data_IF_720547031887
#
_entry.id   IF_720547031887
#
_cell.length_a   1.000
_cell.length_b   1.000
_cell.length_c   1.000
_cell.angle_alpha   90.00
_cell.angle_beta   90.00
_cell.angle_gamma   90.00
#
_symmetry.space_group_name_H-M   'P 1'
#
loop_
_entity.id
_entity.type
_entity.pdbx_description
1 polymer ?
#
# COMPACT_ATOMS: atom_id res chain seq x y z
N UNK A 1 30.88 5.75 -4.76
CA UNK A 1 29.38 5.22 -4.80
C UNK A 1 29.47 4.91 -6.42
N UNK A 2 29.23 3.49 -6.86
CA UNK A 2 29.09 2.69 -7.88
C UNK A 2 27.68 3.34 -8.48
N UNK A 3 27.54 3.44 -9.71
CA UNK A 3 26.48 4.40 -9.93
C UNK A 3 25.74 3.19 -11.70
N UNK A 4 24.97 3.11 -10.66
CA UNK A 4 23.71 1.91 -12.18
C UNK A 4 23.64 2.87 -13.31
N UNK A 5 23.44 2.01 -14.74
CA UNK A 5 22.50 2.09 -15.98
C UNK A 5 21.02 2.10 -15.38
N UNK A 6 20.45 2.68 -16.54
CA UNK A 6 19.12 2.41 -16.75
C UNK A 6 18.46 1.39 -16.82
N UNK A 7 19.20 0.61 -17.27
CA UNK A 7 18.57 -0.59 -17.17
C UNK A 7 19.19 -1.72 -16.25
N UNK A 8 20.20 -1.02 -15.53
CA UNK A 8 20.15 -1.64 -14.30
C UNK A 8 19.23 -1.39 -12.96
N UNK A 9 19.00 -0.06 -13.35
CA UNK A 9 17.27 0.33 -12.44
C UNK A 9 16.33 -0.48 -12.84
N UNK A 10 16.15 -0.80 -14.05
CA UNK A 10 15.04 -1.80 -15.06
C UNK A 10 14.97 -2.92 -13.93
N UNK A 11 16.14 -3.60 -14.39
CA UNK A 11 16.31 -4.99 -13.55
C UNK A 11 16.27 -4.94 -11.86
N UNK A 12 16.42 -3.72 -11.58
CA UNK A 12 16.43 -3.84 -9.91
C UNK A 12 14.98 -4.06 -9.98
N UNK A 13 14.17 -2.71 -10.15
CA UNK A 13 12.77 -2.86 -9.91
C UNK A 13 11.56 -4.35 -10.32
N UNK A 14 12.36 -5.09 -11.73
CA UNK A 14 12.03 -6.47 -11.45
C UNK A 14 11.90 -7.21 -10.58
N UNK A 15 13.53 -7.23 -9.99
CA UNK A 15 13.90 -8.18 -8.98
C UNK A 15 12.97 -7.81 -7.30
N UNK A 16 12.99 -6.71 -7.26
CA UNK A 16 12.32 -6.03 -6.24
C UNK A 16 10.66 -5.98 -5.93
N UNK A 17 9.85 -6.81 -7.53
CA UNK A 17 8.34 -6.75 -7.16
C UNK A 17 8.29 -5.25 -7.37
N UNK A 18 8.23 -4.36 -8.20
CA UNK A 18 7.77 -3.37 -8.52
C UNK A 18 6.58 -3.52 -9.14
N UNK A 19 6.05 -2.97 -9.58
CA UNK A 19 4.40 -3.19 -10.62
C UNK A 19 4.62 -1.65 -11.81
N UNK A 20 4.74 -1.58 -13.36
CA UNK A 20 5.05 -1.00 -14.08
C UNK A 20 3.35 -0.61 -14.53
N UNK A 21 3.42 1.16 -14.32
CA UNK A 21 2.60 1.48 -14.97
C UNK A 21 2.39 1.50 -16.60
N UNK A 22 1.80 0.37 -17.21
CA UNK A 22 1.52 0.91 -18.52
C UNK A 22 0.75 1.23 -19.61
N UNK A 23 -0.24 2.52 -18.63
CA UNK A 23 -1.07 3.05 -19.04
C UNK A 23 -0.61 4.11 -19.79
N UNK A 24 0.23 5.29 -19.22
CA UNK A 24 1.32 6.11 -19.67
C UNK A 24 2.06 6.20 -21.13
N UNK A 25 2.53 4.87 -21.58
CA UNK A 25 3.76 4.64 -22.08
C UNK A 25 4.71 4.78 -21.92
N UNK A 26 4.78 5.38 -20.76
CA UNK A 26 6.28 5.94 -19.68
C UNK A 26 6.60 4.78 -19.01
N UNK A 27 7.83 4.86 -18.66
CA UNK A 27 8.59 3.71 -17.59
C UNK A 27 8.63 4.11 -16.10
N UNK A 28 7.45 4.40 -15.90
CA UNK A 28 6.79 4.41 -14.38
C UNK A 28 6.65 2.95 -13.77
N UNK A 29 6.73 3.09 -12.45
CA UNK A 29 6.62 2.44 -11.63
C UNK A 29 6.28 2.59 -10.01
N UNK A 30 5.57 1.42 -9.47
CA UNK A 30 5.09 1.87 -8.39
C UNK A 30 5.16 0.55 -7.36
N UNK A 31 5.60 0.80 -6.18
CA UNK A 31 5.57 -0.47 -4.75
C UNK A 31 4.75 -0.14 -3.47
N UNK A 32 3.37 -0.73 -3.50
CA UNK A 32 3.02 -1.07 -2.33
C UNK A 32 3.81 -1.25 -1.35
N UNK A 33 3.75 -0.56 0.25
CA UNK A 33 4.22 -0.90 1.18
C UNK A 33 3.29 -2.09 2.22
N UNK A 34 3.78 -2.29 3.14
CA UNK A 34 2.87 -3.13 4.19
C UNK A 34 2.21 -2.31 4.44
N UNK A 35 2.20 -1.05 4.87
CA UNK A 35 1.39 0.02 5.72
C UNK A 35 0.34 0.68 4.83
N UNK A 36 0.67 0.13 3.60
CA UNK A 36 -0.11 1.03 2.27
C UNK A 36 0.24 2.19 1.81
N UNK A 37 1.35 2.74 2.14
CA UNK A 37 2.62 3.51 1.42
C UNK A 37 2.69 3.32 0.06
N UNK A 38 2.30 4.13 -0.88
CA UNK A 38 2.85 3.74 -2.15
C UNK A 38 4.36 4.48 -2.87
N UNK A 39 5.01 4.05 -2.88
CA UNK A 39 6.52 4.42 -3.16
C UNK A 39 6.45 4.54 -4.84
N UNK A 40 7.06 5.42 -5.50
CA UNK A 40 7.21 5.77 -6.74
C UNK A 40 8.74 6.42 -7.57
N UNK A 41 8.63 5.62 -8.60
CA UNK A 41 10.26 6.34 -9.40
C UNK A 41 9.55 5.92 -10.83
N UNK A 42 10.73 6.59 -11.92
CA UNK A 42 10.50 6.32 -13.18
C UNK A 42 12.21 5.83 -13.66
N UNK A 43 12.32 5.11 -14.60
CA UNK A 43 13.22 4.66 -15.61
C UNK A 43 13.28 5.82 -16.81
N UNK A 44 14.57 6.14 -16.92
CA UNK A 44 14.41 6.90 -18.51
C UNK A 44 14.88 5.74 -19.38
N UNK A 45 14.38 5.80 -20.55
CA UNK A 45 14.40 4.81 -21.68
C UNK A 45 15.92 4.92 -22.37
N UNK A 46 16.40 5.96 -21.70
CA UNK A 46 18.11 5.93 -22.04
C UNK A 46 19.07 4.91 -21.63
N UNK A 47 18.58 3.07 -21.57
CA UNK A 47 19.06 2.05 -20.80
C UNK A 47 20.36 1.99 -20.56
N UNK A 48 21.34 2.25 -21.52
CA UNK A 48 23.00 2.10 -21.67
C UNK A 48 23.46 3.21 -20.42
N UNK A 49 22.52 4.52 -20.59
CA UNK A 49 23.18 5.71 -19.95
C UNK A 49 23.49 5.67 -18.60
N UNK A 50 25.05 5.71 -17.85
CA UNK A 50 24.74 5.70 -16.29
C UNK A 50 24.32 6.52 -15.93
N UNK A 51 23.60 6.92 -14.81
CA UNK A 51 23.33 7.94 -14.23
C UNK A 51 24.08 8.35 -13.31
N UNK A 52 24.30 9.85 -13.37
CA UNK A 52 25.07 10.37 -12.55
C UNK A 52 24.93 9.96 -10.65
N UNK A 53 26.15 10.12 -9.79
CA UNK A 53 26.13 10.19 -8.56
C UNK A 53 24.58 10.49 -8.03
N UNK A 54 24.72 11.96 -7.83
CA UNK A 54 23.71 12.91 -7.28
C UNK A 54 22.26 11.74 -7.44
N UNK A 55 22.14 12.20 -8.80
CA UNK A 55 20.49 11.42 -9.24
C UNK A 55 20.45 9.69 -8.88
N UNK A 56 21.51 9.40 -8.47
CA UNK A 56 20.81 7.70 -7.89
C UNK A 56 21.03 7.89 -6.35
N UNK A 57 21.74 8.56 -5.76
CA UNK A 57 21.10 9.12 -4.43
C UNK A 57 20.15 9.30 -4.39
N UNK A 58 19.27 10.44 -4.63
CA UNK A 58 17.96 10.93 -5.24
C UNK A 58 16.96 10.10 -5.49
N UNK A 59 17.43 9.26 -6.04
CA UNK A 59 16.71 7.77 -6.30
C UNK A 59 16.50 7.12 -5.09
N UNK A 60 17.45 6.46 -4.75
CA UNK A 60 17.72 5.94 -3.65
C UNK A 60 16.77 6.39 -2.30
N UNK A 61 17.02 7.39 -2.02
CA UNK A 61 16.55 8.08 -0.88
C UNK A 61 14.95 8.23 -0.70
N UNK A 62 14.38 8.99 -1.77
CA UNK A 62 13.61 10.10 -2.20
C UNK A 62 12.08 8.69 -2.73
N UNK A 63 13.01 7.69 -3.74
CA UNK A 63 11.90 6.98 -4.72
C UNK A 63 12.46 5.61 -3.93
N UNK A 64 13.09 5.13 -4.05
CA UNK A 64 13.34 3.71 -3.89
C UNK A 64 13.18 3.35 -1.58
N UNK A 65 13.63 4.26 -1.17
CA UNK A 65 13.65 4.16 0.29
C UNK A 65 14.70 2.67 0.55
N UNK A 66 16.13 2.93 -0.06
CA UNK A 66 17.52 1.85 0.59
C UNK A 66 18.42 2.81 0.29
N UNK A 67 19.48 1.53 0.90
CA UNK A 67 20.48 2.29 0.61
C UNK A 67 21.37 1.46 -0.38
N UNK A 68 22.71 1.83 -1.00
CA UNK A 68 23.34 1.16 -2.24
C UNK A 68 23.42 -0.16 -2.24
N UNK A 69 23.77 -0.55 -0.93
CA UNK A 69 23.93 -2.04 -0.44
C UNK A 69 23.08 -2.94 -0.78
N UNK A 70 21.97 -2.81 -0.28
CA UNK A 70 20.73 -2.86 -1.23
C UNK A 70 19.95 -3.17 -2.11
N UNK A 71 20.40 -2.36 -3.00
CA UNK A 71 20.24 -2.08 -4.29
C UNK A 71 21.10 -3.25 -5.21
N UNK A 72 22.58 -3.58 -4.78
CA UNK A 72 23.61 -4.16 -5.22
C UNK A 72 22.89 -5.74 -4.81
N UNK A 73 22.22 -5.57 -3.99
CA UNK A 73 22.46 -6.84 -3.36
C UNK A 73 21.19 -7.25 -3.86
N UNK A 74 20.20 -7.12 -3.90
CA UNK A 74 18.87 -7.66 -4.84
C UNK A 74 19.21 -8.00 -6.31
N UNK A 75 19.87 -6.98 -7.44
CA UNK A 75 20.39 -7.29 -7.98
C UNK A 75 21.17 -8.62 -8.34
N UNK A 76 22.11 -8.43 -7.17
CA UNK A 76 22.67 -9.61 -7.12
C UNK A 76 22.32 -11.32 -7.17
N UNK A 77 21.23 -11.60 -6.17
CA UNK A 77 20.56 -12.49 -5.59
C UNK A 77 19.34 -12.88 -5.98
N UNK A 78 18.54 -11.20 -6.73
CA UNK A 78 17.07 -11.51 -7.40
C UNK A 78 16.09 -11.46 -6.35
N UNK A 79 16.67 -11.44 -4.92
CA UNK A 79 15.27 -10.84 -4.03
C UNK A 79 15.24 -9.58 -3.52
N UNK A 80 13.97 -9.26 -2.95
CA UNK A 80 13.13 -8.47 -2.96
C UNK A 80 14.37 -7.59 -1.74
N UNK A 81 14.36 -6.41 -1.46
CA UNK A 81 14.56 -5.85 -0.39
C UNK A 81 13.81 -5.59 0.92
N UNK A 82 14.17 -6.06 1.82
CA UNK A 82 13.28 -5.68 3.08
C UNK A 82 13.32 -4.35 3.11
N UNK A 83 12.00 -3.64 3.30
CA UNK A 83 11.21 -2.51 4.07
C UNK A 83 10.74 -2.36 5.15
N UNK A 84 11.15 -2.49 5.84
CA UNK A 84 10.55 -2.35 7.19
C UNK A 84 9.31 -1.03 7.64
N UNK A 85 8.30 -1.08 6.78
CA UNK A 85 6.87 0.04 7.58
C UNK A 85 6.75 -0.55 8.78
N UNK A 86 6.06 0.42 9.54
CA UNK A 86 4.99 -0.06 10.37
C UNK A 86 4.44 -0.80 10.34
N UNK A 87 3.11 -1.48 10.89
CA UNK A 87 1.94 -2.66 10.76
C UNK A 87 1.06 -1.59 10.08
N UNK A 88 0.42 -1.68 9.05
CA UNK A 88 -0.83 -1.03 8.74
C UNK A 88 -1.71 -0.36 9.92
N UNK A 89 -1.94 0.62 9.98
CA UNK A 89 -3.13 0.74 11.11
C UNK A 89 -4.52 0.21 10.72
N UNK A 90 -5.45 -0.70 11.43
CA UNK A 90 -6.32 -1.70 11.28
C UNK A 90 -7.30 -0.15 10.84
N UNK A 91 -7.88 -0.85 9.90
CA UNK A 91 -8.90 0.15 8.86
C UNK A 91 -9.81 0.10 10.19
N UNK A 92 -10.09 1.57 10.39
CA UNK A 92 -11.11 1.93 11.56
C UNK A 92 -12.86 0.90 10.94
N UNK A 93 -13.32 0.07 11.70
CA UNK A 93 -14.85 -0.51 11.90
C UNK A 93 -15.59 0.24 10.68
N UNK A 94 -15.96 0.15 9.62
CA UNK A 94 -17.14 0.92 9.12
C UNK A 94 -18.13 -0.46 8.62
N UNK A 95 -19.34 0.39 9.45
CA UNK A 95 -20.96 -0.42 9.04
C UNK A 95 -21.36 0.50 7.53
N UNK A 96 -21.75 -0.35 6.69
CA UNK A 96 -23.00 0.23 5.75
C UNK A 96 -23.50 1.20 6.44
N UNK A 97 -24.20 2.12 5.59
CA UNK A 97 -24.90 3.32 5.87
C UNK A 97 -26.19 2.66 6.26
N UNK A 98 -27.13 1.69 5.28
CA UNK A 98 -28.05 1.65 5.48
C UNK A 98 -28.18 0.50 6.79
N UNK A 99 -27.11 -0.08 7.92
CA UNK A 99 -27.45 -1.09 8.97
C UNK A 99 -27.06 0.30 10.10
N UNK A 100 -26.17 1.05 9.80
CA UNK A 100 -26.35 1.79 10.94
C UNK A 100 -27.44 2.66 11.24
N UNK A 101 -27.76 3.33 10.31
CA UNK A 101 -29.63 3.99 10.39
C UNK A 101 -30.62 2.63 10.79
N UNK A 102 -30.17 1.71 10.28
CA UNK A 102 -31.56 0.30 10.92
C UNK A 102 -31.11 0.38 12.60
N UNK A 103 -29.44 0.23 12.49
CA UNK A 103 -29.53 0.29 14.34
C UNK A 103 -29.91 1.41 14.87
N UNK A 104 -29.83 2.53 14.48
CA UNK A 104 -30.00 3.60 15.28
C UNK A 104 -31.75 4.08 15.72
N UNK A 105 -32.53 3.23 14.51
CA UNK A 105 -34.29 3.52 14.09
C UNK A 105 -34.98 2.37 15.05
N UNK A 106 -34.46 1.35 15.01
CA UNK A 106 -34.80 -0.11 15.71
C UNK A 106 -34.44 -0.22 16.95
N UNK A 107 -32.86 -0.13 16.80
CA UNK A 107 -32.52 -0.76 18.13
C UNK A 107 -32.20 0.80 18.84
N UNK A 108 -32.02 1.88 18.73
CA UNK A 108 -32.19 2.81 19.49
C UNK A 108 -30.67 2.94 19.92
N UNK A 109 -29.53 2.46 19.31
CA UNK A 109 -28.16 2.64 19.90
C UNK A 109 -27.82 4.00 19.14
N UNK A 110 -26.60 4.64 19.90
CA UNK A 110 -26.17 6.16 19.49
C UNK A 110 -25.07 5.63 18.73
N UNK A 111 -24.30 7.03 18.27
CA UNK A 111 -23.80 6.64 16.88
C UNK A 111 -22.19 6.41 17.63
N UNK A 112 -21.86 6.14 18.68
CA UNK A 112 -20.82 5.63 19.16
C UNK A 112 -20.67 4.62 19.79
N UNK A 113 -22.19 3.82 19.65
CA UNK A 113 -21.79 2.52 20.32
C UNK A 113 -22.05 1.43 18.66
N UNK A 114 -22.46 2.42 17.88
CA UNK A 114 -22.72 2.03 16.56
C UNK A 114 -20.89 1.77 15.95
N UNK A 115 -20.13 2.72 15.86
CA UNK A 115 -19.30 3.19 15.94
C UNK A 115 -18.11 2.35 16.43
N UNK A 116 -18.45 1.46 17.18
CA UNK A 116 -18.18 0.05 18.13
C UNK A 116 -17.86 -1.15 17.65
N UNK A 117 -18.82 -1.15 16.98
CA UNK A 117 -19.87 -2.66 16.54
C UNK A 117 -18.88 -3.43 15.06
N UNK A 118 -18.54 -4.05 14.92
CA UNK A 118 -18.23 -5.15 13.77
C UNK A 118 -19.65 -4.83 12.45
N UNK A 119 -19.67 -5.76 11.98
CA UNK A 119 -20.24 -5.78 10.69
C UNK A 119 -21.13 -6.81 11.06
N UNK A 120 -20.20 -8.07 11.57
CA UNK A 120 -21.24 -9.36 12.04
C UNK A 120 -22.02 -9.33 13.34
N UNK A 121 -21.49 -8.22 14.37
CA UNK A 121 -22.33 -7.96 15.78
C UNK A 121 -23.22 -7.25 15.49
N UNK A 122 -23.49 -6.14 14.44
CA UNK A 122 -24.36 -4.90 14.15
C UNK A 122 -25.59 -6.02 13.10
N UNK A 123 -24.88 -6.86 12.34
CA UNK A 123 -26.30 -7.64 12.07
C UNK A 123 -26.84 -8.98 12.83
N UNK A 124 -25.99 -9.21 13.52
CA UNK A 124 -27.00 -10.30 14.79
C UNK A 124 -27.63 -9.25 15.72
N UNK A 125 -27.55 -7.92 15.98
CA UNK A 125 -28.81 -7.28 16.77
C UNK A 125 -29.49 -7.25 15.51
N UNK A 126 -29.57 -6.50 14.91
CA UNK A 126 -30.79 -6.07 14.32
C UNK A 126 -31.40 -7.06 14.15
N UNK A 127 -30.79 -8.48 13.49
CA UNK A 127 -31.87 -9.63 13.51
C UNK A 127 -32.77 -9.83 14.82
N UNK A 128 -31.73 -10.11 16.17
CA UNK A 128 -32.35 -10.18 17.35
C UNK A 128 -33.64 -9.45 17.82
N UNK A 129 -33.32 -8.24 17.01
CA UNK A 129 -34.28 -6.89 17.61
C UNK A 129 -35.65 -7.26 16.79
N UNK A 130 -35.71 -7.92 15.69
CA UNK A 130 -36.56 -8.12 14.18
C UNK A 130 -37.50 -9.48 15.10
N UNK A 131 -36.87 -10.13 15.81
CA UNK A 131 -37.07 -10.96 16.36
C UNK A 131 -37.98 -11.17 17.38
N UNK A 132 -37.44 -9.91 18.02
CA UNK A 132 -38.95 -9.85 19.18
C UNK A 132 -40.56 -9.98 19.08
N UNK A 133 -41.43 -9.93 18.84
CA UNK A 133 -42.28 -9.01 18.65
C UNK A 133 -42.53 -8.23 19.22
N UNK A 134 -43.26 -7.47 18.83
CA UNK A 134 -43.65 -5.56 18.94
C UNK A 134 -44.73 -5.71 19.81
N UNK A 135 -44.77 -5.52 21.34
CA UNK A 135 -45.82 -5.68 22.17
C UNK A 135 -46.73 -4.69 21.92
#
# INVERSE_FOLDING_TARGET
MKTPTWDELREFLKHDNWEQDRATGHDFFEKTLPDGEILRTHASRSGSKTMSPGRFKAILSDQLRLSEAEFWEVLRTRTPAPRPSPAPEPAPLSLPLWLAQALELEVGLTRDEIAALDEAEARRLLVESRSKPKV
#
